data_IF_547167791261
#
_entry.id   IF_547167791261
#
_cell.length_a   1.000
_cell.length_b   1.000
_cell.length_c   1.000
_cell.angle_alpha   90.00
_cell.angle_beta   90.00
_cell.angle_gamma   90.00
#
_symmetry.space_group_name_H-M   'P 1'
#
loop_
_entity.id
_entity.type
_entity.pdbx_description
1 polymer ?
#
# COMPACT_ATOMS: atom_id res chain seq x y z
N UNK A 1 -6.80 12.82 -20.12
CA UNK A 1 -6.79 12.29 -18.60
C UNK A 1 -5.93 11.27 -19.02
N UNK A 2 -4.86 11.16 -17.96
CA UNK A 2 -3.49 10.66 -18.04
C UNK A 2 -3.97 9.21 -17.15
N UNK A 3 -3.76 8.48 -18.15
CA UNK A 3 -3.84 7.06 -17.11
C UNK A 3 -2.60 7.12 -16.30
N UNK A 4 -3.16 7.02 -14.97
CA UNK A 4 -2.15 6.41 -14.23
C UNK A 4 -1.61 5.26 -13.99
N UNK A 5 -0.21 5.14 -14.46
CA UNK A 5 0.15 3.66 -14.25
C UNK A 5 0.09 2.98 -13.16
N UNK A 6 -0.25 1.39 -12.75
CA UNK A 6 -1.06 0.91 -11.95
C UNK A 6 -0.11 1.01 -10.73
N UNK A 7 0.97 1.43 -10.23
CA UNK A 7 1.78 1.73 -9.53
C UNK A 7 2.89 2.66 -9.93
N UNK A 8 2.79 3.47 -10.82
CA UNK A 8 3.32 4.79 -11.32
C UNK A 8 3.23 5.90 -9.65
N UNK A 9 4.36 6.64 -9.76
CA UNK A 9 4.95 7.94 -9.02
C UNK A 9 3.27 8.31 -8.78
N UNK A 10 3.03 8.40 -7.71
CA UNK A 10 1.57 8.84 -7.41
C UNK A 10 1.95 10.43 -6.87
N UNK A 11 1.21 11.23 -7.61
CA UNK A 11 1.91 12.96 -7.53
C UNK A 11 0.34 14.02 -7.51
N UNK A 12 -0.67 12.75 -6.70
CA UNK A 12 -1.83 13.82 -6.04
C UNK A 12 -2.27 13.18 -4.92
N UNK A 13 -2.96 13.58 -4.14
CA UNK A 13 -3.85 12.91 -2.89
C UNK A 13 -4.50 11.40 -3.63
N UNK A 14 -4.26 10.46 -3.47
CA UNK A 14 -5.22 8.98 -3.27
C UNK A 14 -6.14 9.16 -3.01
N UNK A 15 -7.18 8.73 -3.78
CA UNK A 15 -8.74 8.61 -3.37
C UNK A 15 -9.54 7.41 -2.41
N UNK A 16 -8.05 6.26 -2.90
CA UNK A 16 -8.28 5.08 -2.30
C UNK A 16 -6.99 4.10 -1.84
N UNK A 17 -7.36 3.55 -1.45
CA UNK A 17 -5.80 2.60 -0.99
C UNK A 17 -5.02 1.45 -2.09
N UNK A 18 -5.77 0.71 -3.39
CA UNK A 18 -4.86 0.33 -4.27
C UNK A 18 -5.72 1.02 -5.26
N UNK A 19 -4.79 0.83 -6.45
CA UNK A 19 -4.82 0.88 -7.86
C UNK A 19 -6.09 0.56 -8.29
N UNK A 20 -6.95 1.57 -9.23
CA UNK A 20 -6.31 3.06 -9.57
C UNK A 20 -6.72 4.31 -8.48
N UNK A 21 -5.57 4.66 -7.96
CA UNK A 21 -5.45 5.43 -7.10
C UNK A 21 -6.11 6.96 -7.53
N UNK A 22 -6.42 7.56 -8.75
CA UNK A 22 -7.47 8.91 -9.15
C UNK A 22 -8.81 8.47 -8.30
N UNK A 23 -9.77 7.41 -8.42
CA UNK A 23 -10.84 6.26 -8.37
C UNK A 23 -11.29 6.88 -7.29
N UNK A 24 -12.05 7.26 -7.35
CA UNK A 24 -12.78 7.27 -5.51
C UNK A 24 -13.57 5.77 -5.24
N UNK A 25 -12.72 5.63 -3.87
CA UNK A 25 -12.94 4.56 -3.26
C UNK A 25 -14.67 3.54 -3.11
N UNK A 26 -15.62 3.76 -3.71
CA UNK A 26 -17.08 3.40 -3.48
C UNK A 26 -16.61 1.81 -2.41
N UNK A 27 -15.92 1.06 -2.96
CA UNK A 27 -15.97 -0.15 -2.05
C UNK A 27 -15.47 0.22 -1.05
N UNK A 28 -14.81 1.14 -0.57
CA UNK A 28 -14.02 1.63 0.51
C UNK A 28 -15.06 2.53 1.75
N UNK A 29 -16.48 2.68 0.97
CA UNK A 29 -17.39 3.64 1.60
C UNK A 29 -18.38 2.62 3.27
N UNK A 30 -18.50 2.96 4.26
CA UNK A 30 -19.60 2.64 4.67
C UNK A 30 -20.72 1.91 4.43
N UNK A 31 -21.15 0.50 3.98
CA UNK A 31 -22.20 0.32 3.86
C UNK A 31 -23.54 0.72 4.54
N UNK A 32 -24.76 0.52 3.82
CA UNK A 32 -26.15 1.22 4.39
C UNK A 32 -25.95 -0.25 5.71
N UNK A 33 -25.99 -0.96 5.66
CA UNK A 33 -26.16 -2.15 7.10
C UNK A 33 -24.83 -2.12 7.60
N UNK A 34 -24.22 -1.91 7.50
CA UNK A 34 -22.47 -1.64 8.05
C UNK A 34 -22.79 -0.80 9.64
N UNK A 35 -22.48 -1.44 10.54
CA UNK A 35 -21.99 -0.54 11.57
C UNK A 35 -20.31 0.38 11.52
N UNK A 36 -20.53 1.23 12.11
CA UNK A 36 -19.12 1.97 11.79
C UNK A 36 -18.01 1.11 12.19
N UNK A 37 -17.98 0.23 13.30
CA UNK A 37 -16.87 -0.45 13.87
C UNK A 37 -16.61 -1.63 12.49
N UNK A 38 -17.68 -2.45 12.01
CA UNK A 38 -16.97 -2.76 10.73
C UNK A 38 -16.75 -2.55 9.76
N UNK A 39 -17.33 -1.76 9.59
CA UNK A 39 -16.13 -0.52 8.38
C UNK A 39 -15.29 -0.61 8.47
N UNK A 40 -14.90 -0.37 9.63
CA UNK A 40 -13.91 0.30 10.45
C UNK A 40 -12.75 -0.86 10.10
N UNK A 41 -12.92 -1.86 10.68
CA UNK A 41 -12.16 -3.35 10.86
C UNK A 41 -12.22 -3.65 9.60
N UNK A 42 -13.02 -3.54 8.51
CA UNK A 42 -12.97 -4.15 6.89
C UNK A 42 -12.12 -3.10 6.47
N UNK A 43 -11.69 -2.19 6.62
CA UNK A 43 -10.91 -1.10 6.37
C UNK A 43 -9.51 -1.24 6.21
N UNK A 44 -9.39 -1.30 7.83
CA UNK A 44 -8.16 -2.15 8.12
C UNK A 44 -7.44 -2.88 7.43
N UNK A 45 -8.07 -4.33 7.84
CA UNK A 45 -8.38 -5.14 6.95
C UNK A 45 -7.41 -4.96 5.57
N UNK A 46 -8.43 -3.93 4.68
CA UNK A 46 -7.91 -3.82 3.00
C UNK A 46 -6.61 -3.19 3.34
N UNK A 47 -6.76 -2.15 3.89
CA UNK A 47 -5.25 -1.42 3.85
C UNK A 47 -3.85 -2.23 4.62
N UNK A 48 -4.20 -3.22 5.33
CA UNK A 48 -3.10 -4.11 5.68
C UNK A 48 -2.44 -5.36 4.57
N UNK A 49 -4.01 -5.67 3.69
CA UNK A 49 -3.94 -6.60 2.66
C UNK A 49 -2.98 -5.66 1.31
N UNK A 50 -3.53 -4.90 1.28
CA UNK A 50 -2.46 -4.05 0.65
C UNK A 50 -1.03 -3.58 0.22
N UNK A 51 -1.06 -3.58 2.22
CA UNK A 51 0.56 -3.28 2.58
C UNK A 51 1.54 -4.76 2.39
N UNK A 52 0.74 -5.78 2.15
CA UNK A 52 1.68 -6.52 2.12
C UNK A 52 1.33 -7.35 0.85
N UNK A 53 0.41 -7.25 0.06
CA UNK A 53 0.90 -7.36 -1.55
C UNK A 53 1.56 -7.41 -2.17
N UNK A 54 2.22 -6.30 -1.98
CA UNK A 54 4.13 -6.03 -2.74
C UNK A 54 5.40 -6.84 -1.92
N UNK A 55 4.90 -7.31 -0.58
CA UNK A 55 5.99 -8.32 0.08
C UNK A 55 5.78 -9.56 -0.06
N UNK A 56 4.54 -10.21 -0.90
CA UNK A 56 4.01 -11.35 -1.01
C UNK A 56 5.29 -12.94 -1.40
N UNK A 57 6.20 -13.17 -0.97
CA UNK A 57 7.04 -14.17 -0.97
C UNK A 57 8.22 -13.53 -0.40
N UNK A 58 8.02 -12.54 0.32
CA UNK A 58 9.04 -11.70 1.77
C UNK A 58 8.89 -12.25 2.82
N UNK A 59 9.36 -13.11 3.67
CA UNK A 59 9.59 -13.02 5.26
C UNK A 59 9.31 -11.81 5.99
N UNK A 60 8.13 -11.53 6.33
CA UNK A 60 7.74 -10.63 7.24
C UNK A 60 7.79 -11.09 8.24
N UNK A 61 8.56 -10.40 9.74
CA UNK A 61 8.39 -10.46 10.87
C UNK A 61 7.26 -9.88 11.87
N UNK A 62 6.87 -10.72 12.91
CA UNK A 62 5.90 -10.39 13.63
C UNK A 62 5.75 -9.01 13.62
N UNK A 63 6.92 -8.50 13.89
CA UNK A 63 6.97 -7.19 14.13
C UNK A 63 7.03 -6.42 13.25
N UNK A 64 7.34 -6.24 11.92
CA UNK A 64 7.04 -5.82 10.82
C UNK A 64 5.43 -5.99 10.32
N UNK A 65 5.07 -6.98 10.34
CA UNK A 65 3.54 -6.96 10.61
C UNK A 65 2.80 -6.01 11.30
N UNK A 66 3.12 -6.37 12.77
CA UNK A 66 2.66 -5.22 13.63
C UNK A 66 2.34 -3.74 13.30
N UNK A 67 3.67 -3.31 12.70
CA UNK A 67 3.69 -1.70 12.45
C UNK A 67 3.40 -1.64 11.11
N UNK A 68 3.08 -2.92 9.94
CA UNK A 68 2.33 -2.46 8.70
C UNK A 68 1.02 -2.04 9.40
N UNK A 69 0.00 -3.25 10.48
CA UNK A 69 -1.28 -2.79 10.78
C UNK A 69 -1.25 -1.44 11.71
N UNK A 70 -0.13 -1.68 12.35
CA UNK A 70 -0.39 0.01 13.14
C UNK A 70 -0.55 1.09 12.21
N UNK A 71 0.42 0.75 10.62
CA UNK A 71 -0.06 1.99 10.18
C UNK A 71 -1.27 1.92 8.89
N UNK A 72 -2.19 0.94 9.10
CA UNK A 72 -3.46 0.69 8.21
C UNK A 72 -4.82 1.84 9.27
N UNK A 73 -3.87 1.92 10.53
CA UNK A 73 -4.80 3.12 11.42
C UNK A 73 -4.29 4.69 10.88
N UNK A 74 -4.09 4.95 9.83
CA UNK A 74 -3.56 6.02 9.18
C UNK A 74 -4.53 6.61 8.07
N UNK A 75 -4.99 8.00 7.36
CA UNK A 75 -5.11 7.72 6.55
C UNK A 75 -4.75 6.92 4.94
N UNK A 76 -6.13 6.98 4.02
CA UNK A 76 -6.01 6.07 2.94
C UNK A 76 -4.80 6.52 1.99
N UNK A 77 -4.66 8.06 1.89
CA UNK A 77 -3.71 8.43 1.11
C UNK A 77 -2.05 8.23 1.43
N UNK A 78 -1.92 8.32 2.58
CA UNK A 78 -0.86 7.48 2.98
C UNK A 78 -0.47 5.90 2.83
N UNK A 79 -1.61 5.32 3.48
CA UNK A 79 -1.25 4.14 3.31
C UNK A 79 -0.94 3.45 1.30
N UNK A 80 -1.77 4.42 0.70
CA UNK A 80 -1.74 3.97 -0.75
C UNK A 80 -0.14 4.34 -1.15
N UNK A 81 0.08 5.21 -0.87
CA UNK A 81 1.28 5.98 -1.44
C UNK A 81 2.58 4.83 -0.91
N UNK A 82 2.37 4.48 0.36
CA UNK A 82 3.28 3.96 0.65
C UNK A 82 3.34 1.84 0.29
N UNK A 83 1.86 1.51 -0.30
CA UNK A 83 1.69 0.50 -0.97
C UNK A 83 2.56 0.48 -2.51
N UNK A 84 2.04 1.51 -3.08
CA UNK A 84 2.60 2.12 -4.32
C UNK A 84 4.62 2.39 -4.29
N UNK A 85 4.84 3.08 -3.33
CA UNK A 85 6.35 2.75 -3.27
C UNK A 85 6.77 1.06 -2.84
N UNK A 86 6.31 0.62 -2.39
CA UNK A 86 6.18 -1.17 -2.09
C UNK A 86 6.98 -1.87 -3.83
N UNK A 87 5.09 -1.35 -4.03
CA UNK A 87 5.10 -2.07 -5.49
C UNK A 87 6.10 -1.59 -6.14
N UNK A 88 6.84 -0.29 -6.52
CA UNK A 88 7.83 -0.18 -7.09
C UNK A 88 9.27 -0.26 -6.71
N UNK A 89 9.15 -0.45 -5.79
CA UNK A 89 10.59 -1.23 -4.60
C UNK A 89 10.63 -2.39 -5.10
N UNK A 90 9.88 -3.50 -5.21
CA UNK A 90 9.48 -4.62 -5.36
C UNK A 90 9.81 -5.27 -6.89
N UNK A 91 9.58 -3.78 -8.32
CA UNK A 91 9.79 -4.05 -9.30
C UNK A 91 11.02 -3.45 -9.92
N UNK A 92 11.66 -2.85 -8.71
CA UNK A 92 13.27 -2.13 -9.60
C UNK A 92 14.16 -2.89 -9.49
N UNK A 93 15.13 -2.90 -10.61
CA UNK A 93 16.34 -3.34 -10.82
C UNK A 93 17.09 -3.57 -9.25
N UNK A 94 17.31 -4.59 -8.81
CA UNK A 94 18.69 -4.51 -7.94
C UNK A 94 19.69 -3.28 -8.02
N UNK A 95 19.77 -2.81 -6.75
CA UNK A 95 21.10 -1.95 -6.80
C UNK A 95 22.31 -2.78 -7.44
N UNK A 96 23.37 -1.86 -8.66
CA UNK A 96 24.43 -2.33 -8.66
C UNK A 96 25.42 -2.83 -7.06
N UNK A 97 25.49 -3.85 -7.04
CA UNK A 97 26.57 -3.97 -6.04
C UNK A 97 28.11 -3.97 -6.10
N UNK A 98 28.43 -2.64 -5.77
CA UNK A 98 29.67 -1.98 -5.79
C UNK A 98 30.65 -2.98 -5.04
N UNK A 99 31.45 -4.04 -6.32
CA UNK A 99 32.93 -4.63 -5.96
C UNK A 99 33.44 -3.50 -5.26
N UNK A 100 33.65 -4.16 -3.96
CA UNK A 100 35.06 -2.95 -2.97
C UNK A 100 35.73 -4.06 -3.69
N UNK A 101 36.73 -3.10 -4.26
CA UNK A 101 38.35 -3.83 -5.33
C UNK A 101 38.92 -3.44 -4.23
N UNK A 102 39.74 -4.35 -3.70
CA UNK A 102 40.98 -4.88 -2.62
C UNK A 102 42.12 -4.11 -3.75
N UNK A 103 42.63 -2.75 -2.88
CA UNK A 103 43.99 -2.00 -3.85
C UNK A 103 45.01 -2.57 -2.95
#
# INVERSE_FOLDING_TARGET
MTTQTVHGPITSAPLRVRPPYDQRDVAGEQGQNETVHQWWDRRLDDGLAALLTPLDGIEVSDYERSTLSWLTGREDSTIAVVAALLHRAREARPLPTSKCSPS
#
